data_IF_128416167592
#
_entry.id   IF_128416167592
#
_cell.length_a   1.000
_cell.length_b   1.000
_cell.length_c   1.000
_cell.angle_alpha   90.00
_cell.angle_beta   90.00
_cell.angle_gamma   90.00
#
_symmetry.space_group_name_H-M   'P 1'
#
loop_
_entity.id
_entity.type
_entity.pdbx_description
1 polymer ?
#
# COMPACT_ATOMS: atom_id res chain seq x y z
N UNK A 1 -1.18 -1.56 -11.62
CA UNK A 1 -1.98 -2.18 -10.99
C UNK A 1 -3.13 -1.43 -9.79
N UNK A 2 -2.92 -1.21 -8.75
CA UNK A 2 -4.16 -0.94 -7.53
C UNK A 2 -4.24 0.20 -7.87
N UNK A 3 -3.58 1.58 -8.09
CA UNK A 3 -3.72 2.58 -8.76
C UNK A 3 -5.12 3.08 -9.99
N UNK A 4 -4.18 2.04 -10.70
CA UNK A 4 -5.71 1.86 -12.16
C UNK A 4 -6.84 1.44 -11.67
N UNK A 5 -6.72 0.61 -10.50
CA UNK A 5 -8.18 0.12 -10.15
C UNK A 5 -9.13 0.98 -9.40
N UNK A 6 -8.16 1.81 -8.29
CA UNK A 6 -8.89 2.93 -7.58
C UNK A 6 -9.37 3.79 -8.70
N UNK A 7 -8.39 4.56 -9.89
CA UNK A 7 -8.87 5.64 -10.46
C UNK A 7 -10.38 4.97 -11.23
N UNK A 8 -10.25 4.11 -11.81
CA UNK A 8 -11.37 3.08 -12.58
C UNK A 8 -12.53 3.33 -11.55
N UNK A 9 -12.58 2.67 -10.01
CA UNK A 9 -13.15 2.59 -9.49
C UNK A 9 -14.20 4.02 -8.76
N UNK A 10 -13.32 5.24 -8.38
CA UNK A 10 -13.63 6.37 -8.26
C UNK A 10 -14.83 7.19 -9.30
N UNK A 11 -15.09 5.94 -10.56
CA UNK A 11 -15.72 6.66 -11.72
C UNK A 11 -16.77 6.17 -11.57
N UNK A 12 -17.16 4.94 -10.67
CA UNK A 12 -18.53 4.92 -10.75
C UNK A 12 -19.10 5.32 -9.23
N UNK A 13 -18.65 5.76 -8.91
CA UNK A 13 -18.95 6.85 -7.27
C UNK A 13 -19.16 8.01 -7.07
N UNK A 14 -20.10 8.47 -7.34
CA UNK A 14 -20.83 9.78 -7.21
C UNK A 14 -19.85 10.97 -5.89
N UNK A 15 -19.11 12.56 -6.24
CA UNK A 15 -18.85 13.24 -5.21
C UNK A 15 -19.71 13.22 -3.92
N UNK A 16 -19.07 12.75 -2.80
CA UNK A 16 -20.31 13.03 -1.37
C UNK A 16 -20.49 10.97 -1.46
N UNK A 17 -20.54 10.36 -2.35
CA UNK A 17 -21.09 8.91 -2.16
C UNK A 17 -20.07 8.06 -1.47
N UNK A 18 -20.31 6.32 -1.33
CA UNK A 18 -19.63 5.87 -1.00
C UNK A 18 -20.09 4.58 -2.08
N UNK A 19 -19.05 3.63 -2.06
CA UNK A 19 -19.47 1.88 -2.27
C UNK A 19 -20.25 1.07 -1.68
N UNK A 20 -20.65 1.78 -0.54
CA UNK A 20 -21.04 1.10 0.63
C UNK A 20 -22.75 1.36 0.28
N UNK A 21 -23.52 0.54 0.28
CA UNK A 21 -24.70 0.86 0.32
C UNK A 21 -25.54 1.77 1.41
N UNK A 22 -26.61 2.45 0.71
CA UNK A 22 -27.30 3.21 1.69
C UNK A 22 -27.61 2.73 2.76
N UNK A 23 -28.55 1.28 2.23
CA UNK A 23 -29.20 0.81 3.76
C UNK A 23 -27.85 -0.20 4.66
N UNK A 24 -26.91 -0.42 4.28
CA UNK A 24 -25.98 -1.06 4.80
C UNK A 24 -24.68 0.07 5.79
N UNK A 25 -24.66 -0.63 6.60
CA UNK A 25 -23.31 -0.11 7.75
C UNK A 25 -22.12 -0.80 6.87
N UNK A 26 -21.40 0.18 7.67
CA UNK A 26 -19.80 -0.21 7.11
C UNK A 26 -19.24 -2.09 7.53
N UNK A 27 -19.86 -2.23 8.65
CA UNK A 27 -19.59 -3.52 8.98
C UNK A 27 -20.04 -4.87 8.68
N UNK A 28 -21.84 -4.28 8.13
CA UNK A 28 -22.02 -4.99 7.20
C UNK A 28 -21.85 -5.23 5.62
N UNK A 29 -21.53 -4.09 5.49
CA UNK A 29 -20.76 -4.15 3.93
C UNK A 29 -19.60 -4.71 3.90
N UNK A 30 -18.77 -4.29 5.04
CA UNK A 30 -17.33 -5.29 5.25
C UNK A 30 -17.77 -6.98 5.55
N UNK A 31 -18.39 -7.19 5.72
CA UNK A 31 -18.63 -8.72 6.45
C UNK A 31 -19.29 -9.41 5.17
N UNK A 32 -20.05 -8.70 4.64
CA UNK A 32 -20.91 -9.36 2.97
C UNK A 32 -19.20 -9.55 2.23
N UNK A 33 -18.79 -9.02 2.01
CA UNK A 33 -17.37 -8.60 1.09
C UNK A 33 -16.55 -9.57 1.48
N UNK A 34 -16.67 -9.77 3.06
CA UNK A 34 -15.32 -11.16 3.27
C UNK A 34 -16.31 -12.46 2.45
N UNK A 35 -17.57 -12.73 3.19
CA UNK A 35 -18.05 -13.89 2.69
C UNK A 35 -18.11 -14.00 1.13
N UNK A 36 -18.52 -12.76 0.21
CA UNK A 36 -18.12 -13.26 -1.44
C UNK A 36 -16.54 -13.22 -1.81
N UNK A 37 -15.75 -12.98 -1.34
CA UNK A 37 -14.07 -13.17 -1.88
C UNK A 37 -14.13 -14.35 -0.85
N UNK A 38 -14.32 -14.91 0.28
CA UNK A 38 -14.12 -16.65 0.48
C UNK A 38 -14.87 -17.38 -0.60
N UNK A 39 -16.04 -16.97 -1.03
CA UNK A 39 -16.66 -18.34 -1.85
C UNK A 39 -16.22 -17.76 -3.28
N UNK A 40 -15.63 -17.11 -3.44
CA UNK A 40 -14.21 -16.93 -5.04
C UNK A 40 -13.18 -17.44 -4.44
N UNK A 41 -12.96 -18.22 -3.19
CA UNK A 41 -11.61 -18.47 -3.06
C UNK A 41 -10.61 -17.98 -2.98
N UNK A 42 -10.52 -16.35 -3.06
CA UNK A 42 -9.82 -15.42 -2.56
C UNK A 42 -9.41 -15.13 -1.41
N UNK A 43 -8.30 -15.49 -0.56
CA UNK A 43 -7.65 -15.41 0.50
C UNK A 43 -6.73 -14.07 0.35
N UNK A 44 -6.63 -13.42 2.01
CA UNK A 44 -5.61 -12.48 2.11
C UNK A 44 -5.46 -11.42 1.29
N UNK A 45 -6.65 -10.32 1.32
CA UNK A 45 -6.95 -9.15 0.39
C UNK A 45 -6.29 -8.12 0.24
N UNK A 46 -5.24 -8.16 0.97
CA UNK A 46 -4.17 -7.09 1.04
C UNK A 46 -2.77 -7.08 0.42
N UNK A 47 -2.43 -8.35 0.02
CA UNK A 47 -1.54 -9.32 -1.02
C UNK A 47 -1.35 -8.02 -2.25
N UNK A 48 -1.79 -7.79 -2.95
CA UNK A 48 -2.34 -6.58 -3.43
C UNK A 48 -1.08 -5.18 -3.82
N UNK A 49 -1.90 -5.20 -2.31
CA UNK A 49 -1.06 -3.60 -1.61
C UNK A 49 0.17 -4.10 -0.90
N UNK A 50 0.31 -5.21 -0.20
CA UNK A 50 2.38 -5.56 0.01
C UNK A 50 3.08 -5.81 -1.29
N UNK A 51 2.70 -6.21 -2.62
CA UNK A 51 3.18 -6.65 -3.89
C UNK A 51 3.37 -4.82 -4.15
N UNK A 52 2.51 -4.17 -4.49
CA UNK A 52 2.47 -2.78 -4.75
C UNK A 52 3.09 -1.84 -4.11
N UNK A 53 3.15 -1.57 -2.24
CA UNK A 53 3.78 -1.23 -1.53
C UNK A 53 5.75 -1.66 -1.90
N UNK A 54 6.04 -2.59 -1.74
CA UNK A 54 7.22 -3.87 -1.91
C UNK A 54 8.41 -2.75 -3.32
N UNK A 55 7.32 -3.05 -4.57
CA UNK A 55 7.68 -2.46 -5.81
C UNK A 55 8.06 -1.46 -5.91
N UNK A 56 7.27 -0.30 -5.84
CA UNK A 56 6.95 1.08 -5.05
C UNK A 56 8.03 1.67 -4.87
N UNK A 57 8.68 0.76 -3.26
CA UNK A 57 9.65 1.11 -2.48
C UNK A 57 11.05 0.67 -3.35
N UNK A 58 11.24 -0.31 -4.16
CA UNK A 58 12.77 -0.21 -4.69
C UNK A 58 12.39 0.78 -6.07
N UNK A 59 11.40 1.12 -6.42
CA UNK A 59 11.65 2.34 -7.40
C UNK A 59 11.62 3.68 -7.20
N UNK A 60 11.34 3.64 -5.90
CA UNK A 60 11.20 5.44 -5.09
C UNK A 60 12.75 5.53 -4.62
N UNK A 61 13.12 4.63 -4.20
CA UNK A 61 14.81 4.08 -3.40
C UNK A 61 15.74 4.45 -4.29
N UNK A 62 15.31 3.87 -5.47
CA UNK A 62 15.80 4.04 -6.80
C UNK A 62 16.66 5.06 -7.23
N UNK A 63 15.53 6.11 -7.39
CA UNK A 63 15.51 7.46 -7.76
C UNK A 63 16.26 8.41 -6.80
N UNK A 64 16.88 7.84 -6.02
CA UNK A 64 17.68 8.73 -4.90
C UNK A 64 18.68 8.06 -4.49
N UNK A 65 18.88 7.12 -4.38
CA UNK A 65 20.22 5.76 -4.24
C UNK A 65 21.45 6.24 -5.42
N UNK A 66 22.10 6.78 -4.85
CA UNK A 66 23.38 7.25 -5.44
C UNK A 66 23.97 5.92 -6.78
N UNK A 67 23.66 4.75 -6.04
CA UNK A 67 24.20 3.44 -7.12
C UNK A 67 23.14 3.40 -8.11
N UNK A 68 21.70 3.73 -8.27
CA UNK A 68 20.64 4.11 -9.05
C UNK A 68 20.31 1.84 -8.77
N UNK A 69 20.29 1.77 -7.93
CA UNK A 69 20.02 0.21 -7.43
C UNK A 69 18.82 0.00 -6.75
N UNK A 70 18.25 0.76 -5.91
CA UNK A 70 17.10 0.63 -5.41
C UNK A 70 16.98 -0.01 -4.09
N UNK A 71 16.29 0.27 -3.36
CA UNK A 71 16.63 -0.74 -1.74
C UNK A 71 15.35 -2.03 -1.68
N UNK A 72 16.07 -3.21 -1.73
CA UNK A 72 15.23 -4.61 -1.27
C UNK A 72 14.72 -3.67 0.04
N UNK A 73 12.81 -3.64 0.62
CA UNK A 73 12.25 -3.54 1.55
C UNK A 73 12.56 -4.41 2.78
N UNK A 74 12.21 -4.24 4.00
CA UNK A 74 12.72 -5.09 5.18
C UNK A 74 12.19 -6.13 4.95
N UNK A 75 10.77 -6.29 4.80
CA UNK A 75 9.66 -7.63 4.68
C UNK A 75 10.30 -8.76 3.52
N UNK A 76 11.12 -7.82 2.73
CA UNK A 76 11.23 -8.92 1.84
C UNK A 76 13.07 -9.29 2.14
N UNK A 77 13.54 -9.28 3.21
CA UNK A 77 14.71 -9.67 3.36
C UNK A 77 16.22 -8.46 3.32
N UNK A 78 15.71 -6.63 3.08
CA UNK A 78 16.10 -5.84 2.58
C UNK A 78 16.49 -5.58 4.01
N UNK A 79 17.41 -4.14 3.99
CA UNK A 79 18.38 -3.79 5.35
C UNK A 79 17.60 -3.35 6.27
N UNK A 80 17.45 -4.17 7.33
CA UNK A 80 16.39 -2.97 8.68
C UNK A 80 16.74 -1.84 8.81
N UNK A 81 15.84 -0.83 9.27
CA UNK A 81 16.24 1.08 9.71
C UNK A 81 17.20 0.88 10.57
N UNK A 82 17.18 0.43 11.52
CA UNK A 82 18.50 0.43 12.42
C UNK A 82 19.76 -0.32 11.85
N UNK A 83 19.97 -0.67 10.79
CA UNK A 83 21.15 -0.80 9.96
C UNK A 83 21.46 -0.37 9.12
N UNK A 84 20.27 1.19 8.42
CA UNK A 84 20.75 2.26 7.91
C UNK A 84 21.45 2.90 7.75
N UNK A 85 22.39 3.46 7.08
CA UNK A 85 23.19 4.75 6.95
C UNK A 85 21.96 6.02 7.29
N UNK A 86 22.69 7.01 7.70
CA UNK A 86 21.95 8.17 8.02
C UNK A 86 21.32 8.75 6.33
N UNK A 87 21.95 8.61 5.43
CA UNK A 87 21.68 8.54 3.62
C UNK A 87 20.21 7.63 3.51
N UNK A 88 20.80 6.46 3.89
CA UNK A 88 19.75 5.27 3.80
C UNK A 88 18.61 5.71 4.21
N UNK A 89 18.51 6.05 5.55
CA UNK A 89 17.21 6.27 6.37
C UNK A 89 16.68 7.65 6.06
N UNK A 90 16.91 8.36 4.99
CA UNK A 90 16.43 9.53 4.93
C UNK A 90 15.63 9.19 3.37
N UNK A 91 16.74 8.53 2.44
CA UNK A 91 15.85 7.56 1.31
C UNK A 91 14.44 6.48 1.94
N UNK A 92 15.11 5.96 2.93
CA UNK A 92 14.06 4.97 3.05
C UNK A 92 12.69 5.84 3.65
N UNK A 93 12.51 6.95 4.47
CA UNK A 93 11.78 7.85 5.01
C UNK A 93 10.68 8.68 3.78
N UNK A 94 11.34 9.44 2.60
CA UNK A 94 10.86 9.53 1.50
C UNK A 94 10.00 8.57 0.98
N UNK A 95 10.85 7.38 0.86
CA UNK A 95 10.05 6.14 -0.29
C UNK A 95 8.57 5.90 0.94
N UNK A 96 8.90 5.76 1.99
CA UNK A 96 7.61 5.70 3.35
C UNK A 96 6.59 6.08 3.28
N UNK A 97 6.65 7.76 2.88
CA UNK A 97 5.99 8.79 2.61
C UNK A 97 5.13 8.83 1.78
N UNK A 98 5.69 9.27 0.26
CA UNK A 98 5.20 8.88 -0.84
C UNK A 98 3.86 7.60 -1.37
N UNK A 99 4.73 5.88 -0.53
CA UNK A 99 3.82 4.93 -0.59
C UNK A 99 2.60 5.19 0.37
N UNK A 100 2.73 5.91 1.23
CA UNK A 100 1.75 5.57 2.57
C UNK A 100 0.54 7.23 1.98
N UNK A 101 1.04 7.86 1.05
CA UNK A 101 0.14 8.87 0.42
C UNK A 101 -0.50 8.08 -0.49
N UNK A 102 -0.09 7.31 -1.29
CA UNK A 102 -0.49 6.92 -2.50
C UNK A 102 -1.09 5.79 -2.15
N UNK A 103 -1.32 4.95 -1.10
CA UNK A 103 -2.22 4.04 -0.24
C UNK A 103 -3.17 4.80 0.17
N UNK A 104 -3.73 5.74 0.16
CA UNK A 104 -4.26 6.60 1.12
C UNK A 104 -4.09 6.63 2.37
N UNK A 105 -2.96 6.27 3.05
CA UNK A 105 -2.79 5.97 4.87
C UNK A 105 -2.08 7.17 4.50
N UNK A 106 -2.06 8.34 5.42
CA UNK A 106 -1.92 10.05 5.37
C UNK A 106 -0.30 9.50 7.12
N UNK A 107 -0.53 8.37 7.10
CA UNK A 107 0.32 7.93 8.53
C UNK A 107 1.67 6.66 7.74
N UNK A 108 2.80 7.37 8.04
CA UNK A 108 4.25 6.21 7.56
C UNK A 108 3.84 5.19 8.24
N UNK A 109 3.88 5.06 9.35
CA UNK A 109 3.81 3.85 10.75
C UNK A 109 3.00 3.21 10.01
N UNK A 110 1.95 3.06 9.23
CA UNK A 110 0.58 2.20 8.17
C UNK A 110 1.55 1.38 7.58
N UNK A 111 2.47 1.80 6.34
CA UNK A 111 3.49 1.39 5.59
C UNK A 111 4.13 0.46 6.31
N UNK A 112 4.41 0.08 7.43
CA UNK A 112 5.58 -0.60 7.90
C UNK A 112 4.71 -2.16 7.88
N UNK A 113 3.63 -2.16 8.03
CA UNK A 113 2.63 -3.24 7.50
C UNK A 113 2.89 -3.72 6.30
N UNK A 114 3.36 -3.03 5.01
CA UNK A 114 3.22 -3.58 3.62
C UNK A 114 5.11 -3.60 3.42
N UNK A 115 5.78 -3.57 4.09
CA UNK A 115 6.98 -2.97 3.59
C UNK A 115 8.21 -3.15 4.77
N UNK A 116 7.68 -3.33 5.98
CA UNK A 116 8.74 -3.60 6.92
C UNK A 116 9.11 -2.57 7.84
#
# INVERSE_FOLDING_TARGET
AQRQWLDKVALFVSPGESLIPRDRSYKQHLSHYQAQAKLMGVCKLHGLRHAYAQRRYMELTRLDDPNGQGFICPIDGGKRFRAMTDEEKMIDRRARLSISQELGHSRINIVKIYIG
#
